data_IF_124518967964
#
_entry.id   IF_124518967964
#
_cell.length_a   1.000
_cell.length_b   1.000
_cell.length_c   1.000
_cell.angle_alpha   90.00
_cell.angle_beta   90.00
_cell.angle_gamma   90.00
#
_symmetry.space_group_name_H-M   'P 1'
#
loop_
_entity.id
_entity.type
_entity.pdbx_description
1 polymer ?
#
# COMPACT_ATOMS: atom_id res chain seq x y z
N UNK A 1 -13.86 -29.42 -3.06
CA UNK A 1 -13.76 -30.33 -1.91
C UNK A 1 -14.97 -30.80 -1.15
N UNK A 2 -15.55 -30.02 -1.29
CA UNK A 2 -16.85 -30.45 -0.50
C UNK A 2 -17.65 -31.72 -1.57
N UNK A 3 -17.45 -31.20 -2.92
CA UNK A 3 -18.04 -32.27 -3.71
C UNK A 3 -17.87 -33.59 -3.70
N UNK A 4 -16.55 -33.44 -3.39
CA UNK A 4 -15.44 -34.88 -3.52
C UNK A 4 -15.01 -35.42 -2.36
N UNK A 5 -15.67 -35.09 -1.38
CA UNK A 5 -15.84 -34.98 0.10
C UNK A 5 -14.97 -35.04 1.26
N UNK A 6 -14.05 -34.14 0.39
CA UNK A 6 -12.75 -33.92 1.25
C UNK A 6 -12.43 -32.61 2.24
N UNK A 7 -12.89 -32.78 3.68
CA UNK A 7 -12.92 -31.93 4.26
C UNK A 7 -11.49 -31.43 4.63
N UNK A 8 -11.16 -29.70 4.17
CA UNK A 8 -10.52 -29.06 4.04
C UNK A 8 -9.52 -28.76 6.06
N UNK A 9 -8.16 -28.78 5.95
CA UNK A 9 -7.73 -29.06 7.03
C UNK A 9 -7.59 -27.46 7.14
N UNK A 10 -6.87 -27.21 8.47
CA UNK A 10 -6.33 -25.54 9.54
C UNK A 10 -5.48 -25.25 7.71
N UNK A 11 -4.05 -25.87 7.02
CA UNK A 11 -3.17 -25.02 6.80
C UNK A 11 -4.16 -24.63 4.89
N UNK A 12 -4.88 -25.67 4.74
CA UNK A 12 -5.99 -25.18 3.47
C UNK A 12 -6.63 -24.07 3.87
N UNK A 13 -7.26 -24.19 4.77
CA UNK A 13 -8.27 -22.91 5.11
C UNK A 13 -7.42 -21.66 5.52
N UNK A 14 -6.00 -21.29 6.14
CA UNK A 14 -5.51 -20.63 6.18
C UNK A 14 -4.98 -19.62 4.65
N UNK A 15 -4.25 -20.95 4.04
CA UNK A 15 -3.65 -20.67 2.65
C UNK A 15 -5.35 -20.11 1.60
N UNK A 16 -6.69 -19.88 1.82
CA UNK A 16 -7.30 -19.98 1.28
C UNK A 16 -8.00 -18.09 1.73
N UNK A 17 -8.10 -18.21 3.13
CA UNK A 17 -8.25 -16.76 3.25
C UNK A 17 -6.86 -15.75 3.09
N UNK A 18 -5.38 -16.27 2.70
CA UNK A 18 -4.52 -15.62 2.99
C UNK A 18 -4.68 -15.01 1.13
N UNK A 19 -5.49 -15.71 0.49
CA UNK A 19 -5.43 -16.01 -0.92
C UNK A 19 -7.08 -15.06 -1.24
N UNK A 20 -7.73 -15.57 -0.55
CA UNK A 20 -8.75 -14.13 -0.80
C UNK A 20 -8.40 -12.83 -0.32
N UNK A 21 -7.70 -12.51 0.77
CA UNK A 21 -7.07 -11.53 1.35
C UNK A 21 -6.09 -10.47 0.04
N UNK A 22 -5.63 -11.16 -0.18
CA UNK A 22 -4.59 -10.51 -1.22
C UNK A 22 -5.08 -10.56 -2.58
N UNK A 23 -6.66 -11.31 -3.44
CA UNK A 23 -7.96 -11.23 -4.34
C UNK A 23 -8.67 -10.38 -3.74
N UNK A 24 -8.94 -9.55 -3.19
CA UNK A 24 -9.98 -8.92 -2.54
C UNK A 24 -11.22 -9.46 -2.20
N UNK A 25 -10.99 -10.84 -2.10
CA UNK A 25 -12.21 -11.65 -2.02
C UNK A 25 -12.42 -11.92 -1.01
N UNK A 26 -13.29 -10.61 -0.12
CA UNK A 26 -13.32 -11.01 1.36
C UNK A 26 -14.27 -11.42 1.77
N UNK A 27 -15.57 -11.30 0.87
CA UNK A 27 -16.90 -11.91 1.33
C UNK A 27 -16.72 -13.50 1.12
N UNK A 28 -15.97 -14.24 -0.05
CA UNK A 28 -15.85 -15.39 0.03
C UNK A 28 -14.81 -15.97 0.93
N UNK A 29 -13.85 -15.47 1.68
CA UNK A 29 -13.26 -15.68 2.78
C UNK A 29 -13.67 -15.39 4.18
N UNK A 30 -14.73 -14.44 4.87
CA UNK A 30 -15.11 -14.91 5.39
C UNK A 30 -16.47 -16.14 5.68
N UNK A 31 -17.13 -17.04 4.37
CA UNK A 31 -17.90 -17.49 4.42
C UNK A 31 -16.75 -18.66 4.50
N UNK A 32 -15.21 -18.72 4.13
CA UNK A 32 -14.77 -19.95 4.31
C UNK A 32 -14.24 -19.69 5.82
N UNK A 33 -13.80 -18.90 6.52
CA UNK A 33 -13.89 -18.75 7.88
C UNK A 33 -14.86 -19.33 8.38
N UNK A 34 -16.04 -18.57 8.26
CA UNK A 34 -17.75 -19.28 9.19
C UNK A 34 -17.79 -20.57 9.07
N UNK A 35 -17.60 -21.18 7.91
CA UNK A 35 -17.44 -22.18 7.63
C UNK A 35 -16.88 -23.33 7.83
N UNK A 36 -15.70 -23.14 8.12
CA UNK A 36 -14.36 -23.39 9.12
C UNK A 36 -14.18 -23.37 10.52
N UNK A 37 -14.68 -22.35 11.13
CA UNK A 37 -15.02 -22.20 12.58
C UNK A 37 -15.99 -23.00 12.98
N UNK A 38 -17.14 -23.55 12.53
CA UNK A 38 -18.37 -24.10 12.55
C UNK A 38 -17.76 -26.24 12.36
N UNK A 39 -17.03 -26.29 11.38
CA UNK A 39 -16.70 -27.71 11.43
C UNK A 39 -15.16 -28.08 12.08
N UNK A 40 -14.40 -27.05 12.53
CA UNK A 40 -13.27 -27.21 13.59
C UNK A 40 -13.30 -26.54 14.49
N UNK A 41 -13.18 -26.85 15.67
CA UNK A 41 -12.58 -26.78 16.77
C UNK A 41 -11.13 -26.54 17.12
N UNK A 42 -10.72 -25.67 16.29
CA UNK A 42 -9.38 -25.97 15.78
C UNK A 42 -9.01 -24.48 16.34
N UNK A 43 -8.28 -24.23 17.41
CA UNK A 43 -7.39 -23.48 17.85
C UNK A 43 -5.88 -22.59 16.63
N UNK A 44 -6.14 -23.56 15.81
CA UNK A 44 -5.54 -22.79 14.65
C UNK A 44 -5.90 -21.79 13.72
N UNK A 45 -7.37 -22.57 13.52
CA UNK A 45 -7.91 -22.01 12.46
C UNK A 45 -8.83 -20.61 13.36
N UNK A 46 -9.35 -20.56 14.12
CA UNK A 46 -9.30 -19.73 15.26
C UNK A 46 -8.58 -18.40 15.00
N UNK A 47 -7.53 -18.29 15.20
CA UNK A 47 -6.30 -17.63 15.54
C UNK A 47 -5.56 -17.44 14.19
N UNK A 48 -6.29 -18.03 12.85
CA UNK A 48 -5.91 -17.62 11.66
C UNK A 48 -6.88 -16.46 11.40
N UNK A 49 -8.28 -16.24 12.07
CA UNK A 49 -8.32 -14.92 11.42
C UNK A 49 -8.19 -13.96 12.50
N UNK A 50 -7.54 -14.05 13.44
CA UNK A 50 -6.85 -12.72 14.22
C UNK A 50 -5.52 -12.64 13.05
N UNK A 51 -5.04 -13.64 12.48
CA UNK A 51 -3.87 -13.39 11.56
C UNK A 51 -4.32 -12.69 10.45
N UNK A 52 -6.08 -12.88 9.80
CA UNK A 52 -6.45 -11.92 8.78
C UNK A 52 -6.81 -10.72 9.39
N UNK A 53 -6.39 -9.78 10.22
CA UNK A 53 -6.46 -8.84 10.86
C UNK A 53 -7.18 -7.95 9.66
N UNK A 54 -7.90 -6.88 10.01
CA UNK A 54 -8.85 -6.06 9.76
C UNK A 54 -7.49 -5.07 8.81
N UNK A 55 -6.40 -5.20 9.36
CA UNK A 55 -5.37 -4.56 8.34
C UNK A 55 -5.13 -5.26 7.17
N UNK A 56 -5.25 -6.62 7.10
CA UNK A 56 -5.05 -7.43 6.03
C UNK A 56 -6.00 -7.21 5.47
N UNK A 57 -7.43 -7.17 5.33
CA UNK A 57 -8.36 -7.56 4.60
C UNK A 57 -8.49 -5.31 3.85
N UNK A 58 -7.68 -4.59 4.68
CA UNK A 58 -8.01 -3.49 4.49
C UNK A 58 -6.71 -3.25 3.28
N UNK A 59 -5.33 -3.95 3.55
CA UNK A 59 -4.48 -4.02 2.36
C UNK A 59 -5.11 -4.49 0.89
N UNK A 60 -6.02 -5.71 1.42
CA UNK A 60 -6.48 -6.71 0.51
C UNK A 60 -7.09 -5.52 -0.40
N UNK A 61 -8.36 -4.93 0.12
CA UNK A 61 -9.01 -3.81 -0.59
C UNK A 61 -8.23 -2.93 -1.45
N UNK A 62 -7.32 -2.57 -0.86
CA UNK A 62 -6.62 -1.13 -1.29
C UNK A 62 -5.86 -1.80 -2.82
N UNK A 63 -5.38 -3.07 -2.95
CA UNK A 63 -4.62 -3.39 -3.96
C UNK A 63 -5.43 -3.55 -5.05
N UNK A 64 -6.53 -4.36 -4.66
CA UNK A 64 -7.66 -4.47 -5.46
C UNK A 64 -8.23 -2.64 -6.07
N UNK A 65 -7.55 -1.49 -5.68
CA UNK A 65 -8.75 -0.67 -5.83
C UNK A 65 -10.33 -0.02 -5.22
N UNK A 66 -10.57 -1.24 -4.24
CA UNK A 66 -11.37 -0.99 -3.75
C UNK A 66 -11.65 -0.42 -2.48
N UNK A 67 -11.43 1.23 -2.89
CA UNK A 67 -11.41 2.27 -1.62
C UNK A 67 -12.03 2.23 -0.33
N UNK A 68 -13.48 2.43 -1.23
CA UNK A 68 -14.74 2.56 -0.22
C UNK A 68 -15.11 1.40 0.58
N UNK A 69 -14.88 0.25 -0.15
CA UNK A 69 -14.87 -1.02 1.20
C UNK A 69 -13.62 -1.50 1.91
N UNK A 70 -12.38 -0.49 1.66
CA UNK A 70 -11.25 -0.46 2.81
C UNK A 70 -11.77 0.30 3.68
N UNK A 71 -12.21 1.76 3.34
CA UNK A 71 -12.80 2.68 4.70
C UNK A 71 -13.93 1.91 5.31
N UNK A 72 -14.64 1.00 4.72
CA UNK A 72 -15.93 1.12 5.61
C UNK A 72 -15.26 -0.08 6.62
N UNK A 73 -14.52 -0.54 5.97
CA UNK A 73 -13.72 -1.93 7.40
C UNK A 73 -12.80 -0.96 7.85
N UNK A 74 -12.41 0.02 7.57
CA UNK A 74 -12.02 1.20 9.58
C UNK A 74 -12.83 1.65 9.51
N UNK A 75 -13.87 1.84 9.77
CA UNK A 75 -14.78 2.39 10.57
C UNK A 75 -15.68 1.49 11.13
N UNK A 76 -15.51 -0.16 10.74
CA UNK A 76 -16.17 -0.84 11.69
C UNK A 76 -14.66 -1.65 12.12
N UNK A 77 -13.89 -1.83 12.00
CA UNK A 77 -12.74 -1.66 13.21
C UNK A 77 -12.90 -1.01 13.90
N UNK A 78 -13.36 0.39 14.15
CA UNK A 78 -13.35 1.51 15.05
C UNK A 78 -14.43 1.20 15.85
N UNK A 79 -15.75 0.89 15.03
CA UNK A 79 -16.58 0.56 15.90
C UNK A 79 -16.99 -0.26 16.67
N UNK A 80 -15.64 -1.28 16.57
CA UNK A 80 -16.13 -2.70 17.13
C UNK A 80 -14.71 -2.73 18.48
N UNK A 81 -14.45 -1.59 18.55
CA UNK A 81 -13.56 -0.48 19.54
C UNK A 81 -11.95 -1.28 19.67
N UNK A 82 -12.00 -1.96 18.11
CA UNK A 82 -10.37 -2.53 17.97
C UNK A 82 -9.50 -1.52 17.46
N UNK A 83 -8.30 -1.49 17.19
CA UNK A 83 -7.46 -0.08 17.32
C UNK A 83 -6.99 -0.46 16.04
N UNK A 84 -7.10 0.64 14.88
CA UNK A 84 -6.27 0.66 14.17
C UNK A 84 -4.52 0.72 14.69
N UNK A 85 -4.03 0.21 13.79
CA UNK A 85 -2.41 -0.19 13.66
C UNK A 85 -1.84 0.57 12.44
N UNK A 86 -0.38 0.72 12.26
CA UNK A 86 0.14 1.66 11.35
C UNK A 86 0.20 0.14 10.21
N UNK A 87 -0.25 -0.81 9.99
CA UNK A 87 -0.63 -1.26 8.60
C UNK A 87 -1.91 -1.04 7.94
N UNK A 88 -2.74 -1.12 9.20
CA UNK A 88 -4.26 -0.75 8.72
C UNK A 88 -4.21 1.02 8.12
N UNK A 89 -3.41 1.61 8.94
CA UNK A 89 -3.46 3.22 7.83
C UNK A 89 -2.52 3.05 6.62
N UNK A 90 -1.40 2.08 6.59
CA UNK A 90 -0.64 1.67 5.42
C UNK A 90 -1.94 1.80 4.27
N UNK A 91 -2.56 0.26 4.17
CA UNK A 91 -3.37 0.17 3.60
C UNK A 91 -4.40 1.18 3.28
N UNK A 92 -5.14 1.68 4.42
CA UNK A 92 -6.06 3.17 3.68
C UNK A 92 -5.48 4.24 2.95
N UNK A 93 -4.60 4.45 3.77
CA UNK A 93 -3.53 5.36 2.71
C UNK A 93 -3.28 4.90 1.15
N UNK A 94 -2.97 3.45 1.17
CA UNK A 94 -2.95 3.11 -0.25
C UNK A 94 -3.68 3.30 -1.22
N UNK A 95 -4.98 2.44 -0.58
CA UNK A 95 -6.17 2.70 -1.05
C UNK A 95 -6.88 4.26 -1.64
N UNK A 96 -6.44 5.31 -0.75
CA UNK A 96 -7.60 6.43 -0.96
C UNK A 96 -6.24 7.81 -0.91
N UNK A 97 -5.82 7.87 -2.62
CA UNK A 97 -4.60 8.72 -3.74
C UNK A 97 -5.13 10.05 -2.30
N UNK A 98 -6.44 10.77 -2.96
CA UNK A 98 -6.42 12.01 -2.07
C UNK A 98 -6.76 12.16 -1.15
N UNK A 99 -8.11 11.25 -0.67
CA UNK A 99 -8.56 11.34 0.58
C UNK A 99 -7.87 10.72 1.86
N UNK A 100 -6.24 9.99 1.14
CA UNK A 100 -5.56 8.81 2.22
C UNK A 100 -4.75 10.53 3.18
N UNK A 101 -4.89 11.60 2.61
CA UNK A 101 -4.12 12.83 3.14
C UNK A 101 -4.93 12.79 4.92
N UNK A 102 -6.34 12.57 4.77
CA UNK A 102 -7.11 13.34 6.39
C UNK A 102 -6.34 12.19 7.00
N UNK A 103 -5.60 10.70 6.97
CA UNK A 103 -5.50 9.98 7.63
C UNK A 103 -3.82 10.21 7.94
N UNK A 104 -3.22 10.32 6.92
CA UNK A 104 -1.82 10.60 7.17
C UNK A 104 -1.58 11.70 8.44
N UNK A 105 -2.40 12.64 7.75
CA UNK A 105 -2.52 14.00 9.08
C UNK A 105 -3.02 13.41 10.70
N UNK A 106 -3.67 12.58 10.82
CA UNK A 106 -4.42 11.74 11.77
C UNK A 106 -3.16 11.47 12.53
N UNK A 107 -2.32 10.06 11.60
CA UNK A 107 -1.55 9.66 12.41
C UNK A 107 -0.24 10.27 12.52
N UNK A 108 -0.13 11.89 12.04
CA UNK A 108 0.86 12.87 12.49
C UNK A 108 0.52 13.04 13.94
N UNK A 109 -0.71 13.56 14.13
CA UNK A 109 -1.15 14.35 15.24
C UNK A 109 -1.20 13.52 16.32
N UNK A 110 -1.01 11.85 15.93
CA UNK A 110 -1.62 10.86 17.31
C UNK A 110 -0.20 10.55 17.84
N UNK A 111 -0.54 10.49 19.47
CA UNK A 111 0.46 10.19 20.15
C UNK A 111 0.61 8.65 20.66
N UNK A 112 -0.30 8.32 19.39
CA UNK A 112 -0.02 6.52 19.42
C UNK A 112 0.78 5.66 18.97
N UNK A 113 1.52 5.09 19.93
CA UNK A 113 2.34 4.00 19.63
C UNK A 113 2.27 3.06 18.52
N UNK A 114 1.34 2.55 18.32
CA UNK A 114 0.46 1.58 17.36
C UNK A 114 0.27 2.14 16.31
N UNK A 115 0.21 3.93 16.10
CA UNK A 115 0.02 4.45 14.61
C UNK A 115 1.08 5.08 14.14
N UNK A 116 1.94 4.67 14.94
CA UNK A 116 3.39 5.35 14.37
C UNK A 116 3.48 5.47 13.13
N UNK A 117 4.22 6.73 12.55
CA UNK A 117 4.61 6.63 11.05
C UNK A 117 6.10 5.82 10.90
N UNK A 118 6.10 5.10 9.61
CA UNK A 118 7.31 4.44 9.16
C UNK A 118 7.45 4.95 7.90
N UNK A 119 8.62 4.63 7.51
CA UNK A 119 8.79 5.00 5.49
C UNK A 119 8.10 4.69 4.96
N UNK A 120 6.63 3.65 4.93
CA UNK A 120 6.45 3.19 3.73
C UNK A 120 4.84 4.17 3.37
N UNK A 121 4.72 4.78 5.05
CA UNK A 121 3.43 6.02 5.32
C UNK A 121 3.91 7.04 4.25
N UNK A 122 5.20 7.39 4.50
CA UNK A 122 5.78 8.36 3.90
C UNK A 122 5.86 8.59 2.10
N UNK A 123 6.46 7.52 1.81
CA UNK A 123 6.13 6.82 0.25
C UNK A 123 4.54 6.90 -0.12
N UNK A 124 3.27 6.32 0.55
CA UNK A 124 2.35 7.08 0.17
C UNK A 124 1.82 8.06 -0.05
N UNK A 125 2.62 9.17 0.54
CA UNK A 125 2.46 10.36 0.55
C UNK A 125 2.64 10.82 -0.66
N UNK A 126 3.62 10.01 -1.42
CA UNK A 126 4.02 10.45 -2.41
C UNK A 126 3.22 9.74 -3.48
N UNK A 127 2.12 10.94 -3.89
CA UNK A 127 1.16 10.26 -4.36
C UNK A 127 0.93 11.08 -5.85
N UNK A 128 0.36 10.26 -6.73
CA UNK A 128 0.91 10.80 -8.16
C UNK A 128 -0.93 11.85 -8.25
N UNK A 129 -0.85 12.54 -7.47
CA UNK A 129 -2.05 13.95 -7.24
C UNK A 129 -1.61 15.23 -8.38
N UNK A 130 -0.31 15.01 -8.96
CA UNK A 130 -0.13 16.20 -9.64
C UNK A 130 1.27 17.36 -9.11
N UNK A 131 0.77 17.37 -7.59
CA UNK A 131 1.40 18.45 -6.70
C UNK A 131 2.43 17.89 -6.51
N UNK A 132 3.56 17.87 -7.62
CA UNK A 132 5.06 17.38 -7.90
C UNK A 132 5.98 18.62 -6.83
N UNK A 133 5.82 19.47 -6.72
CA UNK A 133 6.41 20.84 -5.90
C UNK A 133 6.12 20.66 -4.34
N UNK A 134 5.03 20.37 -3.78
CA UNK A 134 4.28 20.10 -2.45
C UNK A 134 5.56 19.03 -2.31
N UNK A 135 5.15 17.84 -2.95
CA UNK A 135 5.77 16.41 -2.55
C UNK A 135 7.25 16.51 -2.48
N UNK A 136 7.76 17.83 -3.15
CA UNK A 136 9.39 17.63 -3.36
C UNK A 136 9.77 18.54 -2.21
N UNK A 137 8.97 19.26 -1.47
CA UNK A 137 9.23 20.23 -0.66
C UNK A 137 8.93 19.46 0.56
N UNK A 138 7.97 18.44 1.06
CA UNK A 138 7.68 17.73 1.84
C UNK A 138 8.84 16.48 2.50
N UNK A 139 9.46 15.91 1.01
CA UNK A 139 10.57 15.15 1.16
C UNK A 139 11.69 15.40 1.52
N UNK A 140 11.54 16.97 1.49
CA UNK A 140 12.80 17.70 1.90
C UNK A 140 12.12 18.04 3.74
N UNK A 141 11.09 17.85 4.19
CA UNK A 141 11.00 18.26 5.88
C UNK A 141 10.71 16.81 6.49
N UNK A 142 11.05 15.79 5.78
CA UNK A 142 10.99 14.82 6.54
C UNK A 142 11.84 14.70 8.04
N UNK A 143 11.20 13.69 8.71
CA UNK A 143 12.37 13.72 9.82
C UNK A 143 13.11 12.75 10.04
N UNK A 144 12.63 12.18 8.92
CA UNK A 144 13.54 10.76 8.65
C UNK A 144 14.37 11.15 7.27
N UNK A 145 15.40 10.38 7.15
CA UNK A 145 16.38 10.42 6.14
C UNK A 145 15.86 9.68 4.83
N UNK A 146 14.72 10.53 3.93
CA UNK A 146 14.59 9.42 2.62
C UNK A 146 15.21 8.48 2.40
N UNK A 147 14.67 7.66 1.55
CA UNK A 147 15.43 6.11 0.73
C UNK A 147 15.46 6.54 -0.27
N UNK A 148 15.40 5.52 -1.18
CA UNK A 148 15.39 5.01 -2.53
C UNK A 148 14.09 5.33 -3.62
N UNK A 149 13.36 4.31 -2.08
CA UNK A 149 12.13 3.92 -2.65
C UNK A 149 10.87 5.60 -2.62
N UNK A 150 11.63 6.25 -1.80
CA UNK A 150 10.90 7.80 -1.55
C UNK A 150 10.92 8.49 -3.02
N UNK A 151 11.95 8.38 -3.43
CA UNK A 151 13.01 9.40 -4.83
C UNK A 151 12.20 8.55 -5.90
N UNK A 152 12.39 7.54 -5.80
CA UNK A 152 11.67 6.48 -7.05
C UNK A 152 9.95 6.63 -7.58
N UNK A 153 9.56 7.26 -6.35
CA UNK A 153 7.97 7.18 -6.18
C UNK A 153 7.98 8.92 -6.95
N UNK A 154 8.54 9.65 -6.82
CA UNK A 154 8.69 11.35 -6.94
C UNK A 154 9.13 11.01 -8.51
N UNK A 155 10.31 10.35 -8.71
CA UNK A 155 10.43 10.29 -10.38
C UNK A 155 9.11 9.13 -11.07
N UNK A 156 8.66 8.96 -10.46
CA UNK A 156 7.23 7.64 -11.12
C UNK A 156 6.34 8.78 -11.83
N UNK A 157 5.83 9.26 -10.25
CA UNK A 157 4.97 10.90 -10.49
C UNK A 157 5.40 11.90 -11.61
N UNK A 158 6.65 12.07 -11.20
CA UNK A 158 6.93 12.74 -12.87
C UNK A 158 6.26 12.40 -13.62
N UNK A 159 6.83 11.27 -13.76
CA UNK A 159 6.88 10.34 -15.51
C UNK A 159 5.08 10.54 -15.87
N UNK A 160 4.35 10.24 -14.68
CA UNK A 160 2.75 9.85 -14.77
C UNK A 160 2.60 11.66 -15.28
N UNK A 161 2.91 12.79 -14.76
CA UNK A 161 2.42 14.26 -14.92
C UNK A 161 3.12 14.79 -15.81
N UNK A 162 4.02 14.45 -16.78
CA UNK A 162 5.24 14.74 -17.52
C UNK A 162 5.60 16.23 -17.23
N UNK A 163 6.04 16.40 -16.07
CA UNK A 163 7.29 17.32 -15.22
C UNK A 163 8.53 16.45 -15.38
N UNK A 164 8.91 17.06 -16.52
CA UNK A 164 10.25 16.39 -17.11
C UNK A 164 11.22 17.06 -16.29
N UNK A 165 11.11 19.06 -16.12
CA UNK A 165 11.93 19.62 -15.37
C UNK A 165 12.31 19.16 -13.81
N UNK A 166 11.28 18.87 -13.14
CA UNK A 166 11.41 17.76 -11.69
C UNK A 166 12.10 16.58 -12.00
N UNK A 167 11.25 16.04 -12.57
CA UNK A 167 12.04 14.68 -13.08
C UNK A 167 13.18 14.42 -12.89
N UNK A 168 13.89 15.48 -14.02
CA UNK A 168 15.37 15.62 -13.86
C UNK A 168 16.11 15.98 -13.56
N UNK A 169 15.96 16.89 -12.65
CA UNK A 169 16.06 17.40 -11.35
C UNK A 169 16.52 16.44 -9.99
N UNK A 170 15.34 15.36 -9.77
CA UNK A 170 15.64 14.10 -8.73
C UNK A 170 16.43 13.23 -9.20
N UNK A 171 16.43 12.80 -10.81
CA UNK A 171 16.59 12.13 -11.20
C UNK A 171 18.01 11.26 -10.80
N UNK A 172 19.19 12.12 -10.32
CA UNK A 172 20.04 11.69 -9.98
C UNK A 172 20.46 11.01 -8.21
N UNK A 173 19.54 11.41 -7.57
CA UNK A 173 19.33 11.34 -6.26
C UNK A 173 18.88 9.65 -6.13
N UNK A 174 17.96 8.87 -7.17
CA UNK A 174 17.39 7.97 -6.71
C UNK A 174 18.85 6.84 -7.55
N UNK A 175 19.27 7.05 -8.63
CA UNK A 175 20.52 6.38 -9.12
C UNK A 175 22.04 6.46 -8.09
N UNK A 176 22.03 7.78 -7.45
CA UNK A 176 22.87 7.58 -6.94
C UNK A 176 22.84 7.22 -5.29
N UNK A 177 21.61 6.86 -4.84
CA UNK A 177 21.67 5.66 -4.00
C UNK A 177 21.38 4.34 -4.56
N UNK A 178 20.40 3.73 -5.23
CA UNK A 178 20.58 2.61 -5.82
C UNK A 178 20.23 2.37 -7.27
N UNK A 179 21.72 2.59 -7.88
CA UNK A 179 21.74 2.74 -9.35
C UNK A 179 21.35 1.12 -9.74
N UNK A 180 21.35 -0.13 -9.33
CA UNK A 180 20.75 -0.84 -9.81
C UNK A 180 19.12 -1.40 -10.12
N UNK A 181 18.46 -0.71 -9.54
CA UNK A 181 16.86 -0.25 -9.60
C UNK A 181 16.71 0.01 -11.36
N UNK A 182 16.82 -1.20 -12.62
CA UNK A 182 16.19 -0.60 -13.47
C UNK A 182 14.87 0.09 -14.22
N UNK A 183 13.76 0.61 -13.16
CA UNK A 183 12.44 1.26 -13.08
C UNK A 183 13.09 2.26 -13.36
N UNK A 184 13.94 2.86 -12.77
CA UNK A 184 14.63 4.59 -12.86
C UNK A 184 14.79 4.91 -14.20
N UNK A 185 15.72 4.15 -15.07
CA UNK A 185 16.01 3.96 -16.47
C UNK A 185 14.90 4.23 -17.54
N UNK A 186 13.96 3.26 -16.87
CA UNK A 186 12.81 2.93 -17.74
C UNK A 186 11.94 4.67 -17.35
N UNK A 187 11.69 5.13 -16.20
CA UNK A 187 11.12 6.17 -16.11
C UNK A 187 11.64 7.45 -17.05
N UNK A 188 12.50 7.54 -16.72
CA UNK A 188 13.77 8.85 -17.52
C UNK A 188 13.43 8.55 -18.88
N UNK A 189 13.79 7.56 -19.22
CA UNK A 189 13.38 7.36 -20.76
C UNK A 189 12.29 7.47 -21.48
N UNK A 190 11.23 7.07 -20.95
CA UNK A 190 9.50 7.59 -20.98
C UNK A 190 8.90 9.39 -21.04
N UNK A 191 10.06 9.54 -20.06
CA UNK A 191 9.89 10.90 -19.72
C UNK A 191 10.55 11.87 -20.47
N UNK A 192 11.84 11.44 -21.58
CA UNK A 192 12.49 11.81 -22.72
C UNK A 192 11.75 11.64 -23.87
N UNK A 193 11.12 10.36 -23.92
CA UNK A 193 10.58 10.42 -25.35
C UNK A 193 8.97 11.34 -25.19
N UNK A 194 8.33 11.37 -24.10
CA UNK A 194 7.19 12.32 -24.23
C UNK A 194 7.45 13.92 -24.78
N UNK A 195 8.86 14.11 -24.43
CA UNK A 195 8.71 15.48 -24.78
C UNK A 195 10.16 15.75 -26.18
N UNK A 196 9.62 14.32 -26.86
CA UNK A 196 10.62 14.28 -28.07
C UNK A 196 12.30 14.75 -28.02
N UNK A 197 12.75 14.66 -26.74
CA UNK A 197 14.37 14.70 -26.29
C UNK A 197 14.75 13.28 -26.44
N UNK A 198 15.03 12.77 -27.83
CA UNK A 198 15.37 11.80 -27.77
C UNK A 198 16.87 11.70 -28.13
N UNK A 199 17.72 12.44 -27.97
CA UNK A 199 18.90 13.24 -27.84
C UNK A 199 19.84 12.62 -26.41
N UNK A 200 18.85 12.65 -25.88
CA UNK A 200 19.38 12.86 -24.23
C UNK A 200 19.62 11.55 -23.23
N UNK A 201 19.62 10.35 -23.87
CA UNK A 201 19.51 9.08 -23.26
C UNK A 201 20.74 8.43 -23.61
N UNK A 202 21.77 9.01 -24.35
CA UNK A 202 23.38 8.16 -24.29
C UNK A 202 24.36 9.15 -23.75
N UNK A 203 24.15 9.13 -22.30
CA UNK A 203 25.96 9.62 -21.48
C UNK A 203 25.68 9.43 -20.07
#
# INVERSE_FOLDING_TARGET
MEEAGVQPDSVTVVGALSACANLGCIEIGKKIYDLARENTNNIIVGNAWLDIDWSTMIVGYAINGKSEKALDLLHRMQSQQVQPNYVTFLGVLSACSHSGWKYFNYMVQSSDKNIKLRKEHYACRVDRSGHLEETYDFIGKMPIKPDPGIWGCLLGACAIHNNVNLGQHVADIPFALAPDIASYHVLLSNMYATVGKWYSVDQ
#
